data_IF_551305682819
#
_entry.id   IF_551305682819
#
_cell.length_a   1.000
_cell.length_b   1.000
_cell.length_c   1.000
_cell.angle_alpha   90.00
_cell.angle_beta   90.00
_cell.angle_gamma   90.00
#
_symmetry.space_group_name_H-M   'P 1'
#
loop_
_entity.id
_entity.type
_entity.pdbx_description
1 polymer ?
#
# COMPACT_ATOMS: atom_id res chain seq x y z
N UNK A 1 9.18 -12.08 -20.37
CA UNK A 1 8.94 -10.85 -20.11
C UNK A 1 9.49 -10.09 -18.97
N UNK A 2 9.99 -10.36 -18.01
CA UNK A 2 11.13 -9.75 -16.48
C UNK A 2 12.08 -10.08 -16.49
N UNK A 3 12.85 -10.42 -17.90
CA UNK A 3 14.21 -10.99 -17.55
C UNK A 3 15.42 -10.31 -16.72
N UNK A 4 14.70 -8.71 -17.27
CA UNK A 4 15.84 -7.39 -17.24
C UNK A 4 15.73 -6.69 -15.67
N UNK A 5 14.26 -7.46 -14.91
CA UNK A 5 14.29 -6.48 -13.44
C UNK A 5 15.62 -7.10 -12.31
N UNK A 6 15.82 -6.25 -11.91
CA UNK A 6 16.92 -6.27 -10.62
C UNK A 6 16.22 -5.67 -8.86
N UNK A 7 14.91 -5.02 -8.99
CA UNK A 7 14.76 -4.50 -7.83
C UNK A 7 13.43 -4.74 -8.22
N UNK A 8 12.38 -4.70 -6.83
CA UNK A 8 10.77 -4.47 -6.68
C UNK A 8 10.57 -3.96 -6.01
N UNK A 9 9.29 -2.29 -6.06
CA UNK A 9 8.92 -1.74 -5.50
C UNK A 9 7.49 -2.44 -4.98
N UNK A 10 7.39 -2.93 -4.13
CA UNK A 10 6.10 -3.31 -2.74
C UNK A 10 5.16 -2.71 -2.15
N UNK A 11 3.56 -2.82 -2.90
CA UNK A 11 2.77 -1.61 -1.45
C UNK A 11 2.46 -2.63 -0.35
N UNK A 12 2.00 -2.02 0.31
CA UNK A 12 1.56 -2.45 1.67
C UNK A 12 0.55 -2.74 1.84
N UNK A 13 -0.48 -1.88 2.33
CA UNK A 13 -1.94 -2.28 2.09
C UNK A 13 -2.79 -2.44 1.08
N UNK A 14 -3.10 -3.27 1.07
CA UNK A 14 -4.02 -4.49 0.63
C UNK A 14 -2.88 -5.42 -0.65
N UNK A 15 -1.58 -5.37 -0.38
CA UNK A 15 -0.54 -5.58 -1.54
C UNK A 15 -0.40 -6.87 -0.36
N UNK A 16 0.63 -6.63 0.64
CA UNK A 16 0.84 -7.40 1.61
C UNK A 16 0.45 -7.98 2.90
N UNK A 17 -0.08 -6.57 3.30
CA UNK A 17 -0.78 -7.01 4.60
C UNK A 17 -2.76 -6.74 4.29
N UNK A 18 -3.36 -7.63 4.75
CA UNK A 18 -4.87 -6.67 5.07
C UNK A 18 -5.02 -6.16 6.37
N UNK A 19 -4.98 -4.57 6.02
CA UNK A 19 -5.11 -3.53 6.96
C UNK A 19 -6.40 -3.26 7.42
N UNK A 20 -7.57 -3.61 6.40
CA UNK A 20 -8.95 -2.94 6.51
C UNK A 20 -9.41 -3.30 8.22
N UNK A 21 -9.45 -4.70 8.58
CA UNK A 21 -9.57 -4.73 9.76
C UNK A 21 -8.81 -3.61 11.20
N UNK A 22 -7.53 -3.48 11.07
CA UNK A 22 -7.13 -1.82 11.86
C UNK A 22 -8.18 -0.87 12.07
N UNK A 23 -8.10 -0.37 10.57
CA UNK A 23 -8.95 0.69 9.69
C UNK A 23 -10.54 0.55 10.23
N UNK A 24 -11.09 -0.36 10.23
CA UNK A 24 -12.19 -0.70 10.82
C UNK A 24 -12.44 -0.19 12.62
N UNK A 25 -11.31 -0.41 13.08
CA UNK A 25 -11.64 -0.30 14.63
C UNK A 25 -11.36 0.78 14.98
N UNK A 26 -9.96 1.31 14.36
CA UNK A 26 -9.90 2.47 14.59
C UNK A 26 -10.77 4.34 14.20
N UNK A 27 -11.52 3.92 12.92
CA UNK A 27 -12.61 4.80 12.63
C UNK A 27 -13.36 4.37 13.32
N UNK A 28 -13.91 3.43 13.56
CA UNK A 28 -15.55 3.61 14.71
C UNK A 28 -15.09 3.74 16.14
N UNK A 29 -13.83 3.56 16.37
CA UNK A 29 -13.49 4.49 17.70
C UNK A 29 -13.72 5.90 17.19
N UNK A 30 -13.38 6.94 16.32
CA UNK A 30 -13.25 7.85 16.02
C UNK A 30 -14.94 7.87 15.68
N UNK A 31 -15.44 7.70 14.98
CA UNK A 31 -17.06 7.85 14.61
C UNK A 31 -17.64 7.97 16.07
N UNK A 32 -17.33 6.83 16.85
CA UNK A 32 -17.96 6.76 18.75
C UNK A 32 -18.20 8.35 19.35
N UNK A 33 -16.70 8.75 19.39
CA UNK A 33 -16.31 9.94 19.74
C UNK A 33 -16.92 11.54 19.63
N UNK A 34 -16.93 11.04 18.13
CA UNK A 34 -18.38 12.39 16.78
C UNK A 34 -19.61 12.21 17.51
N UNK A 35 -19.87 11.04 17.82
CA UNK A 35 -21.57 10.31 18.26
C UNK A 35 -21.96 10.29 16.97
N UNK A 36 -21.05 9.55 16.13
CA UNK A 36 -21.76 8.41 14.32
C UNK A 36 -21.71 7.69 14.82
N UNK A 37 -22.62 6.60 13.93
CA UNK A 37 -22.83 5.70 13.76
C UNK A 37 -21.40 4.85 13.56
N UNK A 38 -21.29 3.54 13.64
CA UNK A 38 -20.53 2.79 13.07
C UNK A 38 -20.64 2.39 11.76
N UNK A 39 -19.40 1.71 10.77
CA UNK A 39 -19.24 1.39 9.49
C UNK A 39 -18.74 0.00 9.33
N UNK A 40 -19.31 -0.57 8.25
CA UNK A 40 -18.77 -2.15 8.16
C UNK A 40 -17.22 -2.45 7.83
N UNK A 41 -16.79 -3.38 7.64
CA UNK A 41 -15.80 -3.59 6.62
C UNK A 41 -15.95 -3.44 5.49
N UNK A 42 -16.79 -3.81 4.80
CA UNK A 42 -17.14 -3.09 3.58
C UNK A 42 -17.17 -1.96 3.07
N UNK A 43 -17.55 -1.52 3.26
CA UNK A 43 -17.18 0.02 3.12
C UNK A 43 -16.56 0.94 3.67
N UNK A 44 -15.86 0.58 4.53
CA UNK A 44 -14.41 0.60 5.27
C UNK A 44 -12.99 0.43 3.72
N UNK A 45 -13.83 -0.72 3.22
CA UNK A 45 -12.43 -1.42 2.16
C UNK A 45 -12.13 -0.80 0.58
N UNK A 46 -13.82 0.35 0.99
CA UNK A 46 -13.76 0.93 -0.18
C UNK A 46 -13.23 2.66 -0.11
N UNK A 47 -13.07 2.71 0.87
CA UNK A 47 -11.78 3.85 1.05
C UNK A 47 -10.69 4.05 1.01
N UNK A 48 -9.87 2.56 1.38
CA UNK A 48 -8.12 2.51 1.54
C UNK A 48 -7.73 2.85 0.51
N UNK A 49 -6.33 3.00 0.64
CA UNK A 49 -5.51 3.26 -0.45
C UNK A 49 -4.90 4.15 -1.14
N UNK A 50 -5.63 5.43 -0.92
CA UNK A 50 -5.13 6.87 -0.36
C UNK A 50 -4.90 7.78 0.53
N UNK A 51 -4.55 7.36 1.23
CA UNK A 51 -4.05 7.74 2.56
C UNK A 51 -5.30 8.06 3.66
N UNK A 52 -4.27 8.41 4.79
CA UNK A 52 -5.21 8.95 6.10
C UNK A 52 -6.36 9.68 6.03
N UNK A 53 -5.54 11.17 5.38
CA UNK A 53 -6.64 12.35 4.90
C UNK A 53 -7.86 12.02 3.96
N UNK A 54 -7.33 11.57 3.09
CA UNK A 54 -8.62 11.01 2.28
C UNK A 54 -9.75 10.05 2.73
N UNK A 55 -8.99 9.04 3.54
CA UNK A 55 -10.34 8.17 4.01
C UNK A 55 -11.02 9.06 5.49
N UNK A 56 -10.17 9.33 6.17
CA UNK A 56 -11.41 10.54 7.50
C UNK A 56 -12.03 11.54 6.16
N UNK A 57 -11.61 12.42 4.70
CA UNK A 57 -12.79 13.06 4.32
C UNK A 57 -13.59 12.05 3.77
N UNK A 58 -13.59 11.12 3.29
CA UNK A 58 -14.78 10.33 3.21
C UNK A 58 -15.32 9.95 3.91
N UNK A 59 -14.59 9.45 4.97
CA UNK A 59 -15.58 8.60 6.16
C UNK A 59 -16.74 9.85 7.05
N UNK A 60 -16.16 10.87 6.78
CA UNK A 60 -17.16 12.45 7.23
C UNK A 60 -17.48 12.65 6.16
N UNK A 61 -17.86 12.29 5.00
CA UNK A 61 -18.42 12.79 4.18
C UNK A 61 -19.94 12.10 3.71
N UNK A 62 -19.67 10.92 4.47
CA UNK A 62 -21.01 9.94 4.80
C UNK A 62 -22.24 10.35 5.71
N UNK A 63 -21.75 11.64 5.98
CA UNK A 63 -22.46 12.06 7.65
C UNK A 63 -22.71 13.72 7.51
N UNK A 64 -21.94 14.22 6.50
CA UNK A 64 -21.84 15.83 6.77
C UNK A 64 -21.51 16.67 5.32
N UNK A 65 -21.94 17.50 4.91
CA UNK A 65 -21.91 18.35 3.61
C UNK A 65 -20.22 18.61 3.84
N UNK A 66 -19.93 19.33 2.57
CA UNK A 66 -18.46 20.12 2.71
C UNK A 66 -18.17 20.87 3.97
N UNK A 67 -19.08 21.63 4.00
CA UNK A 67 -18.55 22.84 5.02
C UNK A 67 -18.36 22.11 6.54
N UNK A 68 -19.98 20.58 6.95
CA UNK A 68 -19.23 20.09 8.16
C UNK A 68 -18.17 19.31 8.33
N UNK A 69 -17.41 18.81 6.61
CA UNK A 69 -16.81 17.46 6.74
C UNK A 69 -15.35 19.06 7.30
N UNK A 70 -14.97 19.95 5.90
CA UNK A 70 -14.17 21.00 6.74
C UNK A 70 -13.95 21.23 7.85
N UNK A 71 -15.02 21.66 8.77
CA UNK A 71 -15.12 22.01 10.17
C UNK A 71 -14.62 21.10 11.05
N UNK A 72 -14.73 19.97 10.99
CA UNK A 72 -14.25 18.73 11.57
C UNK A 72 -12.88 17.64 10.95
N UNK A 73 -12.29 18.07 9.85
CA UNK A 73 -11.64 17.02 9.56
C UNK A 73 -10.63 16.78 10.40
N UNK A 74 -9.95 17.94 10.85
CA UNK A 74 -8.20 18.09 11.73
C UNK A 74 -8.24 17.58 13.00
N UNK A 75 -9.68 17.46 13.37
CA UNK A 75 -9.96 17.04 14.79
C UNK A 75 -10.42 14.96 14.75
N UNK A 76 -11.00 14.96 13.82
CA UNK A 76 -11.42 13.79 13.29
C UNK A 76 -10.59 13.10 12.90
N UNK A 77 -9.05 13.72 11.94
CA UNK A 77 -7.73 12.84 11.26
C UNK A 77 -6.89 12.58 12.97
N UNK A 78 -7.04 13.60 13.67
CA UNK A 78 -5.94 13.55 14.88
C UNK A 78 -6.56 12.62 16.04
N UNK A 79 -8.02 12.42 16.32
CA UNK A 79 -8.67 10.97 16.62
C UNK A 79 -8.69 9.65 16.11
N UNK A 80 -8.69 9.96 14.96
CA UNK A 80 -8.13 8.83 14.15
C UNK A 80 -6.99 8.17 14.09
N UNK A 81 -5.79 9.22 14.16
CA UNK A 81 -4.58 8.92 13.87
C UNK A 81 -4.24 7.96 15.51
N UNK A 82 -4.53 9.05 16.93
CA UNK A 82 -4.31 8.56 17.74
C UNK A 82 -5.13 6.73 18.16
N UNK A 83 -6.61 6.35 18.01
CA UNK A 83 -7.25 5.14 18.13
C UNK A 83 -6.32 4.15 16.89
N UNK A 84 -5.76 5.18 15.67
CA UNK A 84 -5.06 3.92 15.02
C UNK A 84 -3.56 3.62 15.52
N UNK A 85 -2.97 4.33 16.04
CA UNK A 85 -1.68 3.77 16.83
C UNK A 85 -1.63 2.71 18.14
N UNK A 86 -2.91 2.92 18.25
CA UNK A 86 -3.37 1.91 19.67
C UNK A 86 -3.55 0.58 19.31
N UNK A 87 -3.87 0.27 17.78
CA UNK A 87 -4.38 -0.85 17.18
C UNK A 87 -3.67 -1.38 15.87
N UNK A 88 -2.26 -0.18 15.52
CA UNK A 88 -1.62 -0.53 14.41
C UNK A 88 -1.71 -2.18 14.51
N UNK A 89 -1.74 -3.14 13.66
CA UNK A 89 -0.89 -4.54 13.63
C UNK A 89 -1.47 -5.08 14.12
N UNK A 90 -2.50 -5.06 15.09
CA UNK A 90 -3.76 -6.41 16.21
C UNK A 90 -4.39 -7.09 15.30
N UNK A 91 -5.30 -6.40 14.82
CA UNK A 91 -6.38 -7.31 13.61
C UNK A 91 -5.72 -7.75 12.47
N UNK A 92 -4.85 -7.00 11.34
CA UNK A 92 -4.35 -7.00 10.38
C UNK A 92 -3.64 -8.06 10.13
N UNK A 93 -3.67 -8.83 9.32
CA UNK A 93 -2.88 -10.07 8.99
C UNK A 93 -2.11 -9.85 7.51
N UNK A 94 -0.79 -11.21 7.33
CA UNK A 94 -0.35 -10.52 6.09
C UNK A 94 -1.32 -11.86 5.24
N UNK A 95 -1.35 -11.29 3.88
CA UNK A 95 -1.93 -12.25 3.08
C UNK A 95 -1.12 -13.45 2.60
N UNK A 96 -1.66 -14.71 2.22
CA UNK A 96 -0.70 -15.56 1.95
C UNK A 96 0.38 -15.91 1.09
N UNK A 97 1.64 -16.20 1.40
CA UNK A 97 2.83 -16.18 0.73
C UNK A 97 3.52 -15.09 0.34
N UNK A 98 3.43 -14.17 1.50
CA UNK A 98 3.97 -12.89 1.32
C UNK A 98 5.14 -12.99 1.96
N UNK A 99 5.76 -13.39 2.97
CA UNK A 99 6.86 -14.55 3.30
C UNK A 99 7.31 -14.95 2.72
N UNK A 100 7.46 -16.03 1.73
CA UNK A 100 8.13 -16.98 0.94
C UNK A 100 7.91 -16.13 -0.46
N UNK A 101 6.95 -15.16 -0.70
CA UNK A 101 7.27 -14.39 -1.92
C UNK A 101 8.55 -13.45 -1.99
N UNK A 102 8.67 -12.39 -0.73
CA UNK A 102 9.38 -11.45 -0.33
C UNK A 102 11.28 -12.53 -0.23
N UNK A 103 11.32 -13.67 0.01
CA UNK A 103 12.70 -14.32 0.62
C UNK A 103 12.32 -14.89 -0.72
N UNK A 104 11.84 -15.23 -1.66
CA UNK A 104 11.87 -15.82 -3.07
C UNK A 104 12.69 -14.89 -4.13
N UNK A 105 12.12 -13.56 -4.49
CA UNK A 105 12.66 -12.27 -4.50
C UNK A 105 14.36 -12.25 -4.11
N UNK A 106 14.32 -11.63 -2.90
CA UNK A 106 15.43 -11.95 -2.08
C UNK A 106 16.90 -13.12 -2.56
N UNK A 107 16.64 -14.29 -2.55
CA UNK A 107 17.14 -14.86 -3.00
C UNK A 107 17.71 -14.97 -4.70
N UNK A 108 16.73 -14.37 -5.30
CA UNK A 108 17.00 -14.59 -6.92
C UNK A 108 17.59 -12.97 -6.85
N UNK A 109 18.30 -12.34 -5.86
CA UNK A 109 18.99 -10.92 -5.79
C UNK A 109 18.62 -10.07 -6.06
N UNK A 110 17.10 -10.04 -6.12
CA UNK A 110 16.34 -8.33 -6.07
C UNK A 110 16.63 -8.04 -4.76
N UNK A 111 16.31 -6.35 -5.35
CA UNK A 111 16.78 -5.27 -4.26
C UNK A 111 15.33 -4.59 -4.07
N UNK A 112 14.59 -4.85 -2.81
CA UNK A 112 12.98 -4.71 -2.52
C UNK A 112 13.27 -3.49 -1.65
N UNK A 113 11.99 -2.48 -1.96
CA UNK A 113 11.78 -1.34 -1.60
C UNK A 113 10.04 -1.02 -1.39
N UNK A 114 9.24 -0.88 -0.05
CA UNK A 114 8.16 -0.64 0.08
C UNK A 114 7.75 0.83 0.01
N UNK A 115 7.33 1.09 -0.88
CA UNK A 115 6.12 2.21 -1.52
C UNK A 115 4.94 2.06 -1.05
N UNK A 116 4.08 2.99 0.14
CA UNK A 116 2.63 3.15 0.59
C UNK A 116 2.22 4.60 0.70
N UNK A 117 1.07 4.52 0.32
CA UNK A 117 0.47 5.65 0.83
C UNK A 117 0.10 6.10 2.56
N UNK A 118 0.32 4.99 2.93
CA UNK A 118 0.24 5.21 4.40
C UNK A 118 1.10 6.10 4.84
N UNK A 119 1.40 6.96 6.37
CA UNK A 119 1.95 7.68 6.63
C UNK A 119 3.42 6.41 7.76
N UNK A 120 4.57 7.48 7.25
CA UNK A 120 5.85 6.69 7.56
C UNK A 120 6.08 6.22 9.05
N UNK A 121 5.14 6.94 9.93
CA UNK A 121 4.79 6.84 11.56
C UNK A 121 3.98 5.38 11.34
N UNK A 122 3.37 4.91 10.39
CA UNK A 122 2.40 3.65 10.52
C UNK A 122 3.00 2.43 10.14
N UNK A 123 3.80 3.29 8.93
CA UNK A 123 4.16 1.95 8.03
C UNK A 123 5.24 1.03 8.64
N UNK A 124 5.94 1.82 9.41
CA UNK A 124 7.53 1.03 10.15
C UNK A 124 6.77 0.19 10.86
N UNK A 125 6.24 0.68 12.57
CA UNK A 125 6.10 0.06 12.95
C UNK A 125 5.35 -1.53 12.98
N UNK A 126 3.93 -1.31 11.75
CA UNK A 126 3.36 -2.51 11.02
C UNK A 126 3.87 -3.49 10.60
N UNK A 127 5.22 -2.87 9.58
CA UNK A 127 6.06 -3.81 9.36
C UNK A 127 7.17 -4.43 9.92
N UNK A 128 7.66 -3.59 11.07
CA UNK A 128 8.12 -4.72 12.26
C UNK A 128 7.38 -5.96 12.92
N UNK A 129 6.14 -5.27 12.95
CA UNK A 129 4.96 -6.11 13.73
C UNK A 129 4.71 -7.41 13.02
N UNK A 130 5.23 -7.29 11.77
CA UNK A 130 4.24 -8.36 10.57
C UNK A 130 6.06 -9.17 10.34
N UNK A 131 6.93 -8.86 10.97
CA UNK A 131 8.40 -9.15 10.74
C UNK A 131 8.95 -9.24 9.05
N UNK A 132 8.29 -8.47 8.47
CA UNK A 132 8.67 -8.02 6.86
C UNK A 132 9.25 -6.63 6.57
N UNK A 133 9.85 -6.09 7.75
CA UNK A 133 10.31 -4.51 7.03
C UNK A 133 11.69 -5.49 6.94
N UNK A 134 12.65 -6.36 7.68
CA UNK A 134 14.23 -6.65 7.09
C UNK A 134 14.75 -7.22 5.47
N UNK A 135 13.32 -7.29 5.03
CA UNK A 135 13.35 -7.63 3.72
C UNK A 135 13.68 -6.40 2.68
N UNK A 136 13.45 -5.86 3.44
CA UNK A 136 13.46 -3.96 2.36
C UNK A 136 14.39 -3.32 2.57
N UNK A 137 15.07 -2.65 1.87
CA UNK A 137 16.28 -1.73 2.06
C UNK A 137 15.91 -0.40 2.06
N UNK A 138 14.48 0.11 1.68
CA UNK A 138 13.66 1.41 2.15
C UNK A 138 12.52 1.40 2.37
N UNK A 139 11.93 1.94 3.40
CA UNK A 139 10.09 2.30 3.10
C UNK A 139 9.94 3.51 2.84
N UNK A 140 9.31 3.48 2.07
CA UNK A 140 8.54 4.94 2.08
C UNK A 140 7.05 4.92 1.61
N UNK A 141 6.99 5.81 3.13
CA UNK A 141 5.42 6.45 3.13
C UNK A 141 4.67 7.50 2.48
N UNK A 142 3.47 7.97 2.64
CA UNK A 142 3.12 8.91 1.86
C UNK A 142 3.07 10.06 2.38
N UNK A 143 3.73 10.21 3.26
CA UNK A 143 5.03 11.56 3.77
C UNK A 143 6.12 11.71 3.31
N UNK A 144 6.79 10.43 2.72
CA UNK A 144 8.18 10.42 2.55
C UNK A 144 8.56 11.64 1.23
N UNK A 145 7.48 11.61 0.33
CA UNK A 145 7.75 12.89 -0.79
C UNK A 145 6.47 14.09 -0.92
N UNK A 146 6.76 15.13 -1.76
CA UNK A 146 6.08 15.98 -1.96
C UNK A 146 4.68 15.50 -2.27
N UNK A 147 4.53 14.55 -3.35
CA UNK A 147 3.57 13.63 -3.80
C UNK A 147 3.36 12.17 -3.35
N UNK A 148 2.24 11.65 -3.39
CA UNK A 148 2.22 10.31 -3.04
C UNK A 148 1.49 9.76 -4.57
N UNK A 149 1.61 8.40 -4.10
CA UNK A 149 0.72 7.34 -5.30
C UNK A 149 -0.86 7.97 -5.52
N UNK A 150 -1.07 8.29 -7.18
CA UNK A 150 -0.82 7.79 -7.89
C UNK A 150 0.40 8.44 -8.56
N UNK A 151 0.68 9.82 -8.28
CA UNK A 151 1.98 10.67 -8.66
C UNK A 151 3.07 9.96 -8.88
N UNK A 152 3.52 9.62 -9.91
CA UNK A 152 5.18 8.68 -10.84
C UNK A 152 6.24 9.40 -9.23
N UNK A 153 6.29 10.66 -8.85
CA UNK A 153 7.68 10.60 -7.80
C UNK A 153 7.90 9.98 -7.15
N UNK A 154 7.25 9.05 -6.15
CA UNK A 154 8.07 7.95 -4.93
C UNK A 154 8.68 6.81 -5.89
N UNK A 155 7.76 6.20 -7.27
CA UNK A 155 8.52 5.66 -8.08
C UNK A 155 9.98 5.75 -8.90
N UNK A 156 10.01 7.27 -8.98
CA UNK A 156 11.41 7.88 -9.48
C UNK A 156 12.34 7.93 -8.75
N UNK A 157 12.26 9.00 -7.55
CA UNK A 157 12.87 8.75 -6.49
C UNK A 157 13.45 7.31 -5.62
N UNK A 158 12.50 6.13 -5.49
CA UNK A 158 12.58 4.96 -5.20
C UNK A 158 13.72 4.45 -6.71
N UNK A 159 13.90 4.45 -7.72
CA UNK A 159 14.49 4.40 -8.87
C UNK A 159 15.98 4.61 -8.95
N UNK A 160 15.94 5.94 -8.41
CA UNK A 160 17.08 7.28 -8.20
C UNK A 160 18.22 6.40 -7.46
N UNK A 161 17.02 6.08 -5.72
CA UNK A 161 17.95 5.84 -4.88
C UNK A 161 18.54 3.92 -5.01
N UNK A 162 17.41 3.47 -5.91
CA UNK A 162 18.73 1.59 -6.23
C UNK A 162 19.38 2.02 -7.85
N UNK A 163 19.90 3.29 -7.92
CA UNK A 163 20.59 3.09 -9.06
C UNK A 163 20.05 2.41 -10.48
N UNK A 164 19.12 2.44 -10.65
CA UNK A 164 18.46 1.62 -11.87
C UNK A 164 17.31 2.16 -12.47
N UNK A 165 17.45 2.18 -13.96
CA UNK A 165 16.43 2.69 -14.57
C UNK A 165 15.11 2.38 -14.44
N UNK A 166 13.53 2.99 -14.38
CA UNK A 166 12.45 2.55 -13.81
C UNK A 166 12.02 0.95 -14.86
N UNK A 167 12.75 1.05 -15.76
CA UNK A 167 12.57 -0.15 -16.64
C UNK A 167 13.24 -1.82 -16.36
N UNK A 168 13.90 -1.44 -15.30
CA UNK A 168 14.59 -2.73 -14.72
C UNK A 168 13.68 -2.48 -12.86
N UNK A 169 13.27 -1.90 -12.99
CA UNK A 169 12.04 -1.99 -10.90
C UNK A 169 10.88 -2.47 -11.50
N UNK A 170 10.32 -3.56 -10.84
CA UNK A 170 9.03 -3.81 -11.14
C UNK A 170 8.26 -3.41 -9.71
N UNK A 171 7.42 -2.68 -10.39
CA UNK A 171 6.34 -2.55 -9.37
C UNK A 171 5.19 -3.84 -8.76
N UNK A 172 4.79 -3.79 -7.98
CA UNK A 172 3.44 -4.31 -7.37
C UNK A 172 2.64 -4.12 -6.41
N UNK A 173 1.70 -3.87 -6.76
CA UNK A 173 0.01 -3.74 -5.72
C UNK A 173 -1.20 -4.04 -6.23
N UNK A 174 -2.06 -3.45 -5.53
CA UNK A 174 -3.61 -4.10 -5.65
C UNK A 174 -4.28 -3.29 -6.39
N UNK A 175 -3.81 -1.99 -6.26
CA UNK A 175 -4.66 -1.00 -7.06
C UNK A 175 -4.27 0.28 -8.04
N UNK A 176 -5.19 0.70 -8.81
CA UNK A 176 -4.90 1.51 -9.77
C UNK A 176 -3.83 2.91 -9.63
N UNK A 177 -4.03 2.99 -8.28
CA UNK A 177 -3.10 4.26 -7.77
C UNK A 177 -1.70 3.44 -7.97
N UNK A 178 -1.36 2.13 -7.30
CA UNK A 178 0.35 2.05 -7.88
C UNK A 178 0.24 1.32 -9.36
N UNK A 179 -0.62 1.13 -10.37
CA UNK A 179 -0.19 1.01 -11.67
C UNK A 179 0.29 2.41 -12.19
N UNK A 180 -0.54 3.20 -12.30
CA UNK A 180 -0.77 4.54 -12.85
C UNK A 180 0.56 5.43 -12.56
N UNK A 181 0.80 5.28 -11.08
CA UNK A 181 2.52 5.48 -10.68
C UNK A 181 3.78 5.08 -11.31
N UNK A 182 3.57 3.62 -11.51
CA UNK A 182 4.41 2.53 -11.96
C UNK A 182 4.25 3.22 -13.54
N UNK A 183 3.55 2.93 -14.27
CA UNK A 183 3.23 3.16 -15.58
C UNK A 183 4.26 4.56 -16.01
N UNK A 184 3.64 5.67 -14.60
CA UNK A 184 4.04 7.08 -15.43
C UNK A 184 5.50 7.30 -15.20
N UNK A 185 5.82 6.53 -14.14
CA UNK A 185 7.54 6.55 -13.97
C UNK A 185 8.03 5.71 -14.97
N UNK A 186 7.87 4.70 -16.06
CA UNK A 186 8.21 4.09 -16.74
C UNK A 186 8.43 2.38 -16.19
N UNK A 187 7.71 2.37 -14.93
CA UNK A 187 8.16 0.67 -14.40
C UNK A 187 6.89 -0.09 -15.36
N UNK A 188 7.49 -1.36 -15.27
CA UNK A 188 6.64 -2.71 -15.22
C UNK A 188 5.87 -2.75 -14.23
N UNK A 189 4.65 -3.61 -14.03
CA UNK A 189 3.56 -2.94 -12.60
C UNK A 189 2.95 -4.35 -12.89
N UNK A 190 2.93 -5.42 -11.65
CA UNK A 190 1.81 -6.77 -11.88
C UNK A 190 0.75 -6.24 -10.88
N UNK A 191 -0.02 -6.89 -10.76
CA UNK A 191 -1.22 -6.47 -9.63
C UNK A 191 -1.93 -7.74 -8.94
N UNK A 192 -2.03 -7.58 -7.82
CA UNK A 192 -2.80 -8.88 -7.20
C UNK A 192 -4.11 -8.53 -6.80
N UNK A 193 -5.23 -9.49 -6.95
CA UNK A 193 -6.26 -9.77 -6.74
C UNK A 193 -6.89 -9.29 -5.53
N UNK A 194 -6.22 -9.66 -4.37
CA UNK A 194 -7.34 -10.19 -3.40
C UNK A 194 -7.32 -8.62 -2.51
N UNK A 195 -6.55 -7.21 -3.37
CA UNK A 195 -6.59 -6.29 -2.21
C UNK A 195 -7.47 -5.31 -2.72
N UNK A 196 -7.75 -3.88 -2.11
CA UNK A 196 -8.96 -3.07 -1.92
C UNK A 196 -9.54 -2.43 -3.43
N UNK A 197 -8.28 -1.97 -4.48
CA UNK A 197 -8.31 -1.36 -5.58
C UNK A 197 -10.27 -0.66 -5.72
N UNK A 198 -10.29 0.39 -4.31
CA UNK A 198 -11.56 0.97 -4.16
C UNK A 198 -12.59 0.69 -4.70
N UNK A 199 -13.08 -0.20 -4.39
CA UNK A 199 -14.08 -1.50 -4.62
C UNK A 199 -14.20 -1.76 -6.39
N UNK A 200 -13.46 -1.42 -6.73
CA UNK A 200 -13.16 -1.44 -8.72
C UNK A 200 -12.66 -3.03 -8.74
N UNK A 201 -13.24 -3.79 -10.40
CA UNK A 201 -12.53 -4.84 -10.66
C UNK A 201 -11.11 -4.72 -10.89
N UNK A 202 -10.28 -5.57 -10.28
CA UNK A 202 -8.89 -5.90 -10.73
C UNK A 202 -8.42 -5.58 -11.81
N UNK A 203 -9.38 -6.49 -12.78
CA UNK A 203 -9.39 -6.63 -14.21
C UNK A 203 -9.41 -5.31 -15.20
N UNK A 204 -9.52 -3.98 -14.45
CA UNK A 204 -9.66 -2.92 -14.78
C UNK A 204 -8.42 -2.37 -14.93
N UNK A 205 -7.65 -2.50 -13.68
CA UNK A 205 -6.54 -1.89 -13.63
C UNK A 205 -5.21 -2.44 -14.95
N UNK A 206 -4.83 -1.23 -15.38
CA UNK A 206 -3.70 -1.44 -16.31
C UNK A 206 -2.50 -1.63 -15.81
N UNK A 207 -2.18 -3.19 -15.66
CA UNK A 207 -1.39 -3.65 -15.22
C UNK A 207 -0.58 -4.47 -16.53
N UNK A 208 0.48 -5.31 -16.62
CA UNK A 208 1.37 -6.03 -17.19
C UNK A 208 1.06 -7.70 -17.13
N UNK A 209 0.17 -7.98 -15.90
CA UNK A 209 -0.48 -8.87 -15.54
C UNK A 209 -1.13 -9.06 -14.07
N UNK A 210 -2.02 -9.99 -13.40
CA UNK A 210 -2.24 -10.05 -12.73
C UNK A 210 -2.10 -11.48 -12.22
N UNK A 211 -1.07 -11.20 -10.76
CA UNK A 211 -0.42 -12.55 -10.05
C UNK A 211 -1.21 -12.79 -8.64
N UNK A 212 -1.35 -14.12 -8.26
CA UNK A 212 -2.24 -14.36 -6.98
C UNK A 212 -1.60 -14.04 -5.92
N UNK A 213 -0.70 -14.31 -5.80
CA UNK A 213 0.53 -14.19 -5.02
C UNK A 213 1.59 -13.62 -5.03
N UNK A 214 2.31 -13.41 -3.99
CA UNK A 214 3.71 -12.51 -4.36
C UNK A 214 5.03 -13.42 -4.64
N UNK A 215 4.41 -14.56 -4.30
CA UNK A 215 5.44 -15.94 -4.63
C UNK A 215 5.40 -15.98 -5.84
N UNK A 216 3.97 -16.07 -6.66
CA UNK A 216 4.20 -16.14 -7.88
C UNK A 216 4.58 -15.20 -9.10
N UNK A 217 4.79 -13.89 -8.31
CA UNK A 217 5.32 -12.76 -9.04
C UNK A 217 6.55 -13.46 -9.11
N UNK A 218 7.12 -13.58 -7.96
CA UNK A 218 8.75 -13.99 -7.41
C UNK A 218 9.05 -15.27 -8.95
N UNK A 219 8.39 -16.14 -9.09
CA UNK A 219 8.08 -17.28 -9.98
C UNK A 219 8.53 -16.11 -11.55
N UNK A 220 7.91 -15.25 -11.82
CA UNK A 220 7.83 -14.75 -13.25
C UNK A 220 9.44 -13.92 -13.31
N UNK A 221 10.43 -13.60 -12.18
CA UNK A 221 11.33 -12.92 -12.30
C UNK A 221 12.96 -13.70 -12.54
N UNK A 222 14.17 -13.28 -13.56
CA UNK A 222 14.58 -14.08 -13.56
C UNK A 222 15.91 -14.69 -12.29
N UNK A 223 16.58 -15.78 -13.03
CA UNK A 223 17.01 -16.47 -11.86
C UNK A 223 18.75 -15.92 -11.96
N UNK A 224 19.00 -15.81 -10.79
CA UNK A 224 20.16 -15.32 -10.47
C UNK A 224 21.18 -16.06 -11.29
N UNK A 225 21.96 -15.13 -12.87
CA UNK A 225 23.09 -15.28 -13.32
C UNK A 225 24.25 -16.14 -12.23
N UNK A 226 24.39 -17.38 -12.33
CA UNK A 226 25.48 -17.78 -11.78
C UNK A 226 26.92 -17.02 -12.34
N UNK A 227 27.42 -16.08 -12.15
CA UNK A 227 28.91 -15.48 -12.69
C UNK A 227 29.75 -16.07 -12.03
#
# INVERSE_FOLDING_TARGET
MFSHIKAAIIDLDGTMIDTAPDFLVAINRMRVDFALAPLTLDVIKTMVGKGSENLIQQVLSLDFDATGVAARFDDALATYQLHYLAVNGDHSQLYPQVHEGLQAMRDLGMRLVCITNKPLAFALPLMQKKEIVHYFEQVYGGDSFAKKKPDPLPMLEACKALDLPPSQVLAIGDSSNDAIAARAAGCPVLTVPYGYNHGEAVQNIQSDGIVETLLVAAQLLPAKNSH
#
